data_IF_947827583898
#
_entry.id   IF_947827583898
#
_cell.length_a   1.000
_cell.length_b   1.000
_cell.length_c   1.000
_cell.angle_alpha   90.00
_cell.angle_beta   90.00
_cell.angle_gamma   90.00
#
_symmetry.space_group_name_H-M   'P 1'
#
loop_
_entity.id
_entity.type
_entity.pdbx_description
1 polymer ?
2 non-polymer ?
3 non-polymer ?
4 non-polymer ?
5 non-polymer ?
#
# COMPACT_ATOMS: atom_id res chain seq x y z
N UNK A 22 26.37 -9.62 18.27
CA UNK A 22 26.71 -9.07 16.96
C UNK A 22 25.66 -9.47 15.91
N UNK A 23 25.47 -8.60 14.92
CA UNK A 23 24.58 -8.82 13.80
C UNK A 23 25.25 -8.32 12.52
N UNK A 24 24.96 -8.99 11.41
CA UNK A 24 25.52 -8.63 10.13
C UNK A 24 24.46 -7.91 9.29
N UNK A 25 24.82 -6.74 8.74
CA UNK A 25 23.89 -5.83 8.07
C UNK A 25 24.21 -5.80 6.58
N UNK A 26 23.27 -6.25 5.77
CA UNK A 26 23.41 -6.20 4.32
C UNK A 26 22.74 -4.93 3.81
N UNK A 27 23.53 -4.01 3.28
CA UNK A 27 22.99 -2.87 2.55
C UNK A 27 22.87 -3.30 1.10
N UNK A 28 21.65 -3.44 0.63
CA UNK A 28 21.37 -3.92 -0.71
C UNK A 28 21.07 -2.73 -1.59
N UNK A 29 21.75 -2.63 -2.73
CA UNK A 29 21.65 -1.42 -3.55
C UNK A 29 21.52 -1.80 -5.02
N UNK A 30 20.37 -1.58 -5.66
CA UNK A 30 20.22 -1.94 -7.07
C UNK A 30 20.67 -0.77 -7.91
N UNK A 31 21.31 -1.08 -9.03
CA UNK A 31 21.98 -0.07 -9.83
C UNK A 31 21.69 -0.25 -11.31
N UNK A 32 21.47 0.87 -11.97
CA UNK A 32 21.52 0.94 -13.44
C UNK A 32 21.97 2.35 -13.76
N UNK A 33 23.15 2.48 -14.36
CA UNK A 33 23.73 3.78 -14.70
C UNK A 33 23.91 4.64 -13.45
N UNK A 34 24.51 4.07 -12.42
CA UNK A 34 24.94 4.83 -11.25
C UNK A 34 26.46 4.71 -11.15
N UNK A 35 27.16 5.86 -11.12
CA UNK A 35 28.62 5.90 -11.29
C UNK A 35 29.32 6.91 -10.40
N UNK A 36 28.94 8.19 -10.62
CA UNK A 36 29.47 9.32 -9.83
C UNK A 36 28.87 9.35 -8.41
N UNK A 37 28.14 8.30 -8.04
CA UNK A 37 27.58 8.21 -6.72
C UNK A 37 28.28 7.19 -5.84
N UNK A 38 28.86 6.16 -6.47
CA UNK A 38 29.39 5.04 -5.70
C UNK A 38 30.47 5.51 -4.74
N UNK A 39 31.31 6.45 -5.17
CA UNK A 39 32.40 6.87 -4.31
C UNK A 39 31.89 7.53 -3.03
N UNK A 40 31.12 8.63 -3.17
CA UNK A 40 30.57 9.30 -1.99
C UNK A 40 29.44 8.54 -1.32
N UNK A 41 28.81 7.58 -2.01
CA UNK A 41 27.81 6.75 -1.34
C UNK A 41 28.49 5.84 -0.34
N UNK A 42 29.40 4.99 -0.85
CA UNK A 42 30.21 4.12 -0.02
C UNK A 42 30.93 4.87 1.08
N UNK A 43 31.51 6.03 0.75
CA UNK A 43 32.12 6.86 1.77
C UNK A 43 31.18 7.09 2.96
N UNK A 44 29.93 7.43 2.67
CA UNK A 44 28.99 7.84 3.71
C UNK A 44 28.40 6.65 4.46
N UNK A 45 28.23 5.51 3.78
CA UNK A 45 27.75 4.30 4.42
C UNK A 45 28.75 3.85 5.49
N UNK A 46 30.02 3.74 5.09
CA UNK A 46 31.07 3.27 5.99
C UNK A 46 31.21 4.18 7.20
N UNK A 47 31.08 5.49 7.01
CA UNK A 47 31.19 6.39 8.15
C UNK A 47 30.00 6.22 9.07
N UNK A 48 28.81 6.06 8.50
CA UNK A 48 27.62 5.88 9.31
C UNK A 48 27.57 4.50 9.90
N UNK A 49 28.06 3.50 9.17
CA UNK A 49 27.98 2.10 9.65
C UNK A 49 29.38 1.61 10.07
N UNK A 50 30.17 2.49 10.70
CA UNK A 50 31.56 2.13 11.09
C UNK A 50 31.56 1.20 12.29
N UNK A 51 32.25 0.07 12.18
CA UNK A 51 32.33 -0.89 13.29
C UNK A 51 31.34 -2.02 13.11
N UNK A 52 30.13 -1.69 12.70
CA UNK A 52 29.08 -2.73 12.57
C UNK A 52 29.46 -3.67 11.43
N UNK A 53 29.25 -4.98 11.63
CA UNK A 53 29.57 -5.96 10.58
C UNK A 53 28.61 -5.69 9.42
N UNK A 54 29.08 -4.99 8.40
CA UNK A 54 28.17 -4.62 7.29
C UNK A 54 28.70 -5.18 5.97
N UNK A 55 27.81 -5.45 5.04
CA UNK A 55 28.23 -5.89 3.69
C UNK A 55 27.41 -5.06 2.71
N UNK A 56 27.95 -4.74 1.54
CA UNK A 56 27.18 -4.01 0.55
C UNK A 56 26.91 -4.95 -0.62
N UNK A 57 25.64 -5.21 -0.90
CA UNK A 57 25.27 -6.08 -2.01
C UNK A 57 24.74 -5.18 -3.12
N UNK A 58 25.39 -5.22 -4.27
CA UNK A 58 25.05 -4.38 -5.40
C UNK A 58 24.60 -5.29 -6.54
N UNK A 59 23.37 -5.12 -6.99
CA UNK A 59 22.83 -5.87 -8.13
C UNK A 59 22.73 -4.93 -9.32
N UNK A 60 23.41 -5.28 -10.42
CA UNK A 60 23.47 -4.43 -11.61
C UNK A 60 22.94 -5.23 -12.79
N UNK A 61 22.03 -4.62 -13.55
CA UNK A 61 21.37 -5.31 -14.65
C UNK A 61 22.08 -5.03 -15.97
N UNK A 62 23.35 -5.44 -16.01
CA UNK A 62 24.23 -5.29 -17.17
C UNK A 62 24.14 -3.87 -17.75
N UNK A 63 24.31 -2.90 -16.85
CA UNK A 63 24.19 -1.48 -17.24
C UNK A 63 25.25 -1.11 -18.27
N UNK A 64 24.89 -0.31 -19.30
CA UNK A 64 25.88 0.16 -20.25
C UNK A 64 26.84 1.10 -19.52
N UNK A 65 26.47 1.50 -18.30
CA UNK A 65 27.34 2.38 -17.49
C UNK A 65 28.64 1.62 -17.23
N UNK A 66 29.71 2.34 -16.90
CA UNK A 66 30.95 1.62 -16.51
C UNK A 66 30.50 0.55 -15.53
N UNK A 67 29.83 0.98 -14.46
CA UNK A 67 29.31 0.02 -13.48
C UNK A 67 28.45 -1.01 -14.19
N UNK A 68 28.50 -2.27 -13.75
CA UNK A 68 29.16 -2.84 -12.58
C UNK A 68 30.62 -2.49 -12.27
N UNK A 69 31.44 -2.32 -13.32
CA UNK A 69 32.91 -2.22 -13.22
C UNK A 69 33.40 -1.38 -12.05
N UNK A 70 32.75 -0.27 -11.72
CA UNK A 70 33.25 0.50 -10.57
C UNK A 70 33.14 -0.30 -9.28
N UNK A 71 32.14 -1.17 -9.16
CA UNK A 71 31.82 -1.72 -7.84
C UNK A 71 32.84 -2.75 -7.38
N UNK A 72 33.38 -3.57 -8.29
CA UNK A 72 34.37 -4.57 -7.87
C UNK A 72 35.69 -3.92 -7.48
N UNK A 73 36.02 -2.78 -8.10
CA UNK A 73 37.21 -2.08 -7.66
C UNK A 73 37.03 -1.51 -6.27
N UNK A 74 35.84 -0.98 -5.99
CA UNK A 74 35.57 -0.55 -4.64
C UNK A 74 35.42 -1.73 -3.68
N UNK A 75 35.22 -2.94 -4.21
CA UNK A 75 35.30 -4.14 -3.37
C UNK A 75 36.70 -4.34 -2.79
N UNK A 76 37.68 -3.56 -3.24
CA UNK A 76 39.01 -3.61 -2.63
C UNK A 76 39.08 -2.74 -1.38
N UNK A 77 38.26 -1.70 -1.31
CA UNK A 77 38.31 -0.77 -0.19
C UNK A 77 37.06 -0.84 0.70
N UNK A 78 36.03 -1.58 0.27
CA UNK A 78 34.73 -1.66 0.96
C UNK A 78 34.16 -3.07 0.82
N UNK A 79 33.50 -3.57 1.86
CA UNK A 79 32.95 -4.94 1.78
C UNK A 79 31.80 -4.99 0.79
N UNK A 80 32.08 -5.34 -0.46
CA UNK A 80 31.08 -5.23 -1.53
C UNK A 80 31.00 -6.55 -2.28
N UNK A 81 29.77 -7.01 -2.52
CA UNK A 81 29.50 -8.22 -3.28
C UNK A 81 28.66 -7.79 -4.47
N UNK A 82 29.20 -7.93 -5.68
CA UNK A 82 28.61 -7.35 -6.89
C UNK A 82 27.89 -8.43 -7.69
N UNK A 83 26.67 -8.14 -8.09
CA UNK A 83 25.85 -9.06 -8.87
C UNK A 83 25.57 -8.41 -10.22
N UNK A 84 25.81 -9.17 -11.30
CA UNK A 84 25.71 -8.65 -12.66
C UNK A 84 24.68 -9.48 -13.41
N UNK A 85 23.53 -8.89 -13.71
CA UNK A 85 22.44 -9.58 -14.36
C UNK A 85 22.47 -9.24 -15.84
N UNK A 86 22.74 -10.25 -16.67
CA UNK A 86 22.84 -10.08 -18.11
C UNK A 86 21.50 -10.16 -18.81
N UNK A 87 20.56 -10.96 -18.29
CA UNK A 87 19.27 -11.19 -18.94
C UNK A 87 18.07 -10.98 -17.99
N UNK A 88 18.21 -10.15 -16.94
CA UNK A 88 17.12 -9.73 -16.08
C UNK A 88 17.20 -8.23 -15.83
N UNK A 89 16.04 -7.56 -15.79
CA UNK A 89 15.98 -6.14 -15.52
C UNK A 89 14.79 -5.83 -14.60
N UNK A 90 14.88 -4.70 -13.89
CA UNK A 90 13.82 -4.26 -12.99
C UNK A 90 14.21 -3.96 -11.55
N UNK A 91 13.81 -2.80 -11.04
CA UNK A 91 14.15 -2.38 -9.68
C UNK A 91 13.69 -3.38 -8.63
N UNK A 92 12.43 -3.80 -8.69
CA UNK A 92 11.95 -4.69 -7.63
C UNK A 92 12.59 -6.07 -7.75
N UNK A 93 12.85 -6.54 -8.97
CA UNK A 93 13.47 -7.84 -9.15
C UNK A 93 14.92 -7.85 -8.66
N UNK A 94 15.62 -6.72 -8.81
CA UNK A 94 16.96 -6.60 -8.26
C UNK A 94 16.97 -6.84 -6.75
N UNK A 95 16.02 -6.23 -6.03
CA UNK A 95 16.00 -6.36 -4.58
C UNK A 95 15.75 -7.81 -4.18
N UNK A 96 14.81 -8.49 -4.85
CA UNK A 96 14.57 -9.91 -4.60
C UNK A 96 15.88 -10.69 -4.62
N UNK A 97 16.64 -10.53 -5.71
CA UNK A 97 17.92 -11.21 -5.83
C UNK A 97 18.82 -10.86 -4.65
N UNK A 98 18.94 -9.57 -4.35
CA UNK A 98 19.75 -9.16 -3.22
C UNK A 98 19.40 -9.92 -1.95
N UNK A 99 18.11 -10.09 -1.69
CA UNK A 99 17.69 -10.92 -0.56
C UNK A 99 18.29 -12.31 -0.66
N UNK A 100 18.38 -12.86 -1.87
CA UNK A 100 18.93 -14.19 -2.03
C UNK A 100 20.44 -14.20 -1.79
N UNK A 101 21.14 -13.12 -2.14
CA UNK A 101 22.58 -13.10 -2.14
C UNK A 101 23.18 -12.53 -0.86
N UNK A 102 22.38 -12.25 0.16
CA UNK A 102 22.90 -11.55 1.33
C UNK A 102 22.95 -12.49 2.53
N UNK A 103 24.04 -12.39 3.30
CA UNK A 103 24.21 -13.27 4.45
C UNK A 103 24.02 -12.55 5.79
N UNK A 104 23.81 -11.24 5.78
CA UNK A 104 23.51 -10.53 7.00
C UNK A 104 22.22 -11.03 7.63
N UNK A 105 21.97 -10.56 8.85
CA UNK A 105 20.72 -10.84 9.56
C UNK A 105 19.69 -9.73 9.37
N UNK A 106 20.15 -8.51 9.06
CA UNK A 106 19.30 -7.33 8.92
C UNK A 106 19.55 -6.76 7.54
N UNK A 107 18.48 -6.58 6.78
CA UNK A 107 18.57 -6.07 5.42
C UNK A 107 18.27 -4.58 5.41
N UNK A 108 19.01 -3.86 4.58
CA UNK A 108 18.73 -2.46 4.30
C UNK A 108 18.63 -2.31 2.78
N UNK A 109 17.54 -1.71 2.31
CA UNK A 109 17.36 -1.43 0.90
C UNK A 109 17.33 0.07 0.72
N UNK A 110 18.08 0.55 -0.26
CA UNK A 110 18.14 1.98 -0.53
C UNK A 110 18.59 2.18 -1.98
N UNK A 111 18.63 3.43 -2.41
CA UNK A 111 18.99 3.78 -3.77
C UNK A 111 20.43 4.29 -3.83
N UNK A 112 21.03 4.12 -5.00
CA UNK A 112 22.42 4.53 -5.21
C UNK A 112 22.59 6.03 -5.40
N UNK A 113 21.53 6.75 -5.79
CA UNK A 113 21.61 8.12 -6.30
C UNK A 113 21.74 9.18 -5.20
N UNK A 114 21.92 8.77 -3.95
CA UNK A 114 22.10 9.62 -2.78
C UNK A 114 20.84 10.36 -2.37
N UNK A 115 19.69 10.06 -2.98
CA UNK A 115 18.43 10.58 -2.46
C UNK A 115 18.09 9.98 -1.10
N UNK A 116 18.64 8.79 -0.79
CA UNK A 116 18.55 8.20 0.55
C UNK A 116 19.84 8.46 1.29
N UNK A 117 19.81 9.15 2.43
CA UNK A 117 21.05 9.49 3.13
C UNK A 117 21.51 8.34 4.02
N UNK A 118 22.75 7.87 3.84
CA UNK A 118 23.24 6.76 4.69
C UNK A 118 23.38 7.16 6.15
N UNK A 119 23.28 8.46 6.47
CA UNK A 119 23.44 8.90 7.85
C UNK A 119 22.25 8.52 8.71
N UNK A 120 21.11 8.23 8.10
CA UNK A 120 19.97 7.78 8.88
C UNK A 120 19.94 6.26 9.01
N UNK A 121 20.88 5.54 8.38
CA UNK A 121 20.91 4.08 8.53
C UNK A 121 21.11 3.64 9.95
N UNK A 122 21.94 4.29 10.79
CA UNK A 122 21.95 3.93 12.21
C UNK A 122 20.55 4.01 12.83
N UNK A 123 19.83 5.10 12.57
CA UNK A 123 18.47 5.26 13.08
C UNK A 123 17.53 4.15 12.61
N UNK A 124 17.77 3.60 11.40
CA UNK A 124 16.98 2.47 10.93
C UNK A 124 17.31 1.19 11.71
N UNK A 125 18.61 0.87 11.84
CA UNK A 125 18.99 -0.38 12.48
C UNK A 125 18.73 -0.32 13.98
N UNK A 126 18.91 0.85 14.61
CA UNK A 126 18.54 0.96 16.02
C UNK A 126 17.08 0.60 16.21
N UNK A 127 16.23 1.02 15.27
CA UNK A 127 14.80 0.71 15.34
C UNK A 127 14.55 -0.79 15.21
N UNK A 128 15.35 -1.47 14.39
CA UNK A 128 15.24 -2.92 14.29
C UNK A 128 15.71 -3.59 15.58
N UNK A 129 16.78 -3.06 16.17
CA UNK A 129 17.32 -3.63 17.40
C UNK A 129 16.32 -3.50 18.54
N UNK A 130 15.68 -2.34 18.67
CA UNK A 130 14.68 -2.09 19.72
C UNK A 130 13.45 -2.99 19.62
N UNK A 131 13.34 -3.85 18.61
CA UNK A 131 12.25 -4.81 18.53
C UNK A 131 11.33 -4.68 17.32
N UNK A 132 11.55 -3.73 16.42
CA UNK A 132 10.71 -3.62 15.24
C UNK A 132 11.22 -4.56 14.16
N UNK A 133 10.29 -5.26 13.49
CA UNK A 133 10.73 -6.18 12.44
C UNK A 133 11.11 -5.44 11.15
N UNK A 134 10.43 -4.33 10.87
CA UNK A 134 10.65 -3.52 9.68
C UNK A 134 10.84 -2.08 10.13
N UNK A 135 11.76 -1.37 9.50
CA UNK A 135 11.97 0.03 9.77
C UNK A 135 12.05 0.77 8.45
N UNK A 136 11.17 1.77 8.27
CA UNK A 136 10.95 2.43 6.99
C UNK A 136 11.46 3.86 7.08
N UNK A 137 12.37 4.23 6.18
CA UNK A 137 12.75 5.62 6.06
C UNK A 137 11.61 6.35 5.40
N UNK A 138 10.98 7.28 6.11
CA UNK A 138 9.71 7.83 5.68
C UNK A 138 9.83 9.32 5.40
N UNK A 139 9.19 9.76 4.29
CA UNK A 139 9.20 11.16 3.89
C UNK A 139 8.19 12.00 4.62
N UNK A 140 7.15 11.36 5.18
CA UNK A 140 5.91 12.05 5.51
C UNK A 140 5.55 11.94 6.97
N UNK A 141 6.29 11.17 7.76
CA UNK A 141 6.14 11.23 9.22
C UNK A 141 6.67 12.57 9.73
N UNK A 142 6.28 12.90 10.97
CA UNK A 142 6.79 14.12 11.57
C UNK A 142 8.32 14.10 11.58
N UNK A 143 8.90 15.21 11.12
CA UNK A 143 10.32 15.31 10.88
C UNK A 143 10.70 15.06 9.44
N UNK A 144 9.97 14.19 8.74
CA UNK A 144 10.32 13.88 7.36
C UNK A 144 10.20 15.10 6.47
N UNK A 145 11.03 15.12 5.43
CA UNK A 145 11.01 16.18 4.45
C UNK A 145 11.24 15.60 3.07
N UNK A 146 10.82 16.35 2.05
CA UNK A 146 11.17 16.01 0.67
C UNK A 146 11.45 17.33 -0.03
N UNK A 147 12.65 17.85 0.20
CA UNK A 147 13.00 19.16 -0.33
C UNK A 147 13.01 19.15 -1.86
N UNK A 148 12.96 20.36 -2.43
CA UNK A 148 13.13 20.59 -3.86
C UNK A 148 11.96 20.05 -4.68
N UNK A 149 10.95 19.50 -4.05
CA UNK A 149 9.85 18.92 -4.81
C UNK A 149 8.65 19.85 -4.77
N UNK A 150 8.07 20.19 -5.92
CA UNK A 150 6.93 21.13 -5.93
C UNK A 150 5.71 20.57 -5.21
N UNK A 151 4.82 21.47 -4.83
CA UNK A 151 3.67 21.10 -4.00
C UNK A 151 2.67 20.24 -4.75
N UNK A 152 2.52 20.44 -6.06
CA UNK A 152 1.58 19.60 -6.79
C UNK A 152 2.13 18.19 -6.99
N UNK A 153 3.45 18.06 -7.15
CA UNK A 153 4.04 16.73 -7.21
C UNK A 153 4.11 16.07 -5.83
N UNK A 154 4.19 16.87 -4.76
CA UNK A 154 4.11 16.28 -3.43
C UNK A 154 2.69 15.85 -3.11
N UNK A 155 1.69 16.54 -3.64
CA UNK A 155 0.30 16.15 -3.37
C UNK A 155 -0.01 14.81 -4.01
N UNK A 156 0.20 14.69 -5.32
CA UNK A 156 -0.15 13.45 -6.02
C UNK A 156 0.60 12.24 -5.46
N UNK A 157 1.75 12.46 -4.81
CA UNK A 157 2.46 11.36 -4.16
C UNK A 157 1.74 10.91 -2.90
N UNK A 158 1.57 11.83 -1.94
CA UNK A 158 0.71 11.56 -0.78
C UNK A 158 -0.64 10.97 -1.19
N UNK A 159 -1.29 11.59 -2.18
CA UNK A 159 -2.61 11.13 -2.59
C UNK A 159 -2.60 9.71 -3.10
N UNK A 160 -1.72 9.41 -4.05
CA UNK A 160 -1.52 8.04 -4.49
C UNK A 160 -1.26 7.13 -3.30
N UNK A 161 -0.45 7.60 -2.35
CA UNK A 161 -0.22 6.84 -1.12
C UNK A 161 -1.53 6.63 -0.38
N UNK A 162 -2.36 7.68 -0.32
CA UNK A 162 -3.68 7.56 0.30
C UNK A 162 -4.52 6.46 -0.33
N UNK A 163 -4.56 6.41 -1.66
CA UNK A 163 -5.33 5.36 -2.30
C UNK A 163 -4.86 3.99 -1.81
N UNK A 164 -3.54 3.82 -1.70
CA UNK A 164 -3.00 2.56 -1.20
C UNK A 164 -3.38 2.28 0.25
N UNK A 165 -3.15 3.26 1.13
CA UNK A 165 -3.47 3.05 2.54
C UNK A 165 -4.94 2.68 2.72
N UNK A 166 -5.82 3.26 1.90
CA UNK A 166 -7.26 2.98 2.01
C UNK A 166 -7.58 1.60 1.46
N UNK A 167 -7.09 1.30 0.26
CA UNK A 167 -7.41 0.04 -0.41
C UNK A 167 -6.81 -1.16 0.31
N UNK A 168 -5.76 -0.96 1.11
CA UNK A 168 -5.08 -2.07 1.78
C UNK A 168 -5.11 -1.78 3.28
N UNK A 169 -6.18 -2.20 3.96
CA UNK A 169 -6.29 -1.89 5.39
C UNK A 169 -5.05 -2.25 6.17
N UNK A 170 -4.30 -3.25 5.73
CA UNK A 170 -3.10 -3.68 6.46
C UNK A 170 -2.14 -2.52 6.68
N UNK A 171 -1.91 -1.73 5.63
CA UNK A 171 -0.95 -0.64 5.67
C UNK A 171 -1.61 0.71 5.96
N UNK A 172 -2.83 0.70 6.53
CA UNK A 172 -3.57 1.94 6.78
C UNK A 172 -2.72 3.00 7.49
N UNK A 173 -2.01 2.60 8.54
CA UNK A 173 -1.27 3.57 9.34
C UNK A 173 0.13 3.90 8.77
N UNK A 174 0.56 3.22 7.71
CA UNK A 174 1.89 3.46 7.14
C UNK A 174 1.84 4.70 6.27
N UNK A 175 2.51 5.76 6.71
CA UNK A 175 2.45 7.03 5.98
C UNK A 175 3.31 7.04 4.72
N UNK A 176 4.28 6.14 4.58
CA UNK A 176 5.13 6.06 3.38
C UNK A 176 5.37 4.62 2.97
N UNK A 177 4.32 3.87 2.63
CA UNK A 177 4.54 2.48 2.20
C UNK A 177 5.28 2.35 0.88
N UNK A 178 5.52 3.44 0.15
CA UNK A 178 6.11 3.33 -1.18
C UNK A 178 7.58 3.66 -1.16
N UNK A 179 8.14 3.87 0.03
CA UNK A 179 9.55 4.13 0.18
C UNK A 179 10.39 3.01 -0.45
N UNK A 180 11.44 3.40 -1.17
CA UNK A 180 12.50 2.48 -1.50
C UNK A 180 13.63 2.50 -0.49
N UNK A 181 13.43 3.11 0.67
CA UNK A 181 14.46 3.27 1.69
C UNK A 181 13.92 2.72 3.00
N UNK A 182 14.33 1.49 3.32
CA UNK A 182 13.85 0.82 4.52
C UNK A 182 14.89 -0.20 4.99
N UNK A 183 14.63 -0.79 6.15
CA UNK A 183 15.40 -1.90 6.68
C UNK A 183 14.43 -2.98 7.16
N UNK A 184 14.92 -4.22 7.25
CA UNK A 184 14.07 -5.34 7.64
C UNK A 184 14.93 -6.48 8.17
N UNK A 185 14.35 -7.30 9.04
CA UNK A 185 15.01 -8.52 9.46
C UNK A 185 14.84 -9.61 8.40
N UNK A 186 15.91 -10.36 8.17
CA UNK A 186 15.92 -11.44 7.17
C UNK A 186 14.70 -12.35 7.27
N UNK A 187 14.21 -12.59 8.49
CA UNK A 187 13.12 -13.52 8.72
C UNK A 187 11.81 -13.06 8.08
N UNK A 188 11.71 -11.77 7.74
CA UNK A 188 10.52 -11.20 7.13
C UNK A 188 10.30 -11.73 5.72
N UNK A 189 11.38 -12.10 5.02
CA UNK A 189 11.28 -12.51 3.63
C UNK A 189 11.68 -13.96 3.38
N UNK A 190 12.07 -14.71 4.41
CA UNK A 190 12.45 -16.12 4.19
C UNK A 190 11.23 -16.96 3.84
N UNK A 191 11.35 -17.72 2.74
CA UNK A 191 10.26 -18.56 2.31
C UNK A 191 9.04 -17.83 1.83
N UNK A 192 9.14 -16.52 1.61
CA UNK A 192 8.07 -15.74 1.03
C UNK A 192 8.39 -15.53 -0.44
N UNK A 193 7.37 -15.61 -1.29
CA UNK A 193 7.54 -15.36 -2.72
C UNK A 193 7.00 -13.97 -3.01
N UNK A 194 7.89 -13.07 -3.42
CA UNK A 194 7.52 -11.69 -3.73
C UNK A 194 7.49 -11.51 -5.24
N UNK A 195 6.48 -10.80 -5.72
CA UNK A 195 6.30 -10.61 -7.15
C UNK A 195 7.46 -9.83 -7.75
N UNK A 196 8.23 -10.42 -8.67
CA UNK A 196 9.34 -9.68 -9.28
C UNK A 196 8.87 -8.59 -10.22
N UNK A 197 7.61 -8.66 -10.65
CA UNK A 197 7.05 -7.62 -11.56
C UNK A 197 6.52 -6.46 -10.70
N UNK A 198 6.57 -6.61 -9.38
CA UNK A 198 6.02 -5.58 -8.49
C UNK A 198 6.54 -4.19 -8.82
N UNK A 199 5.70 -3.18 -8.62
CA UNK A 199 6.12 -1.78 -8.88
C UNK A 199 7.04 -1.33 -7.73
N UNK A 200 6.54 -1.43 -6.50
CA UNK A 200 7.34 -1.01 -5.35
C UNK A 200 7.57 -2.17 -4.38
N UNK A 201 8.83 -2.41 -4.06
CA UNK A 201 9.12 -3.62 -3.30
C UNK A 201 8.59 -3.49 -1.87
N UNK A 202 8.64 -2.28 -1.30
CA UNK A 202 8.30 -2.14 0.12
C UNK A 202 6.92 -2.66 0.39
N UNK A 203 5.97 -2.38 -0.50
CA UNK A 203 4.60 -2.80 -0.27
C UNK A 203 4.42 -4.30 -0.46
N UNK A 204 5.12 -4.90 -1.42
CA UNK A 204 5.11 -6.36 -1.52
C UNK A 204 5.51 -6.99 -0.19
N UNK A 205 6.46 -6.37 0.50
CA UNK A 205 6.93 -6.87 1.78
C UNK A 205 5.91 -6.59 2.87
N UNK A 206 5.28 -5.40 2.83
CA UNK A 206 4.26 -5.03 3.79
C UNK A 206 3.02 -5.91 3.68
N UNK A 207 2.76 -6.49 2.52
CA UNK A 207 1.56 -7.28 2.34
C UNK A 207 1.83 -8.75 2.55
N UNK A 208 2.87 -9.29 1.95
CA UNK A 208 3.16 -10.70 2.01
C UNK A 208 4.24 -11.05 3.02
N UNK A 209 4.81 -10.05 3.68
CA UNK A 209 5.86 -10.31 4.67
C UNK A 209 5.30 -10.80 6.00
N UNK A 210 6.14 -11.56 6.70
CA UNK A 210 5.89 -11.98 8.08
C UNK A 210 6.53 -10.95 9.00
N UNK A 211 5.73 -10.31 9.85
CA UNK A 211 6.26 -9.34 10.81
C UNK A 211 5.20 -9.01 11.85
N UNK A 212 5.57 -8.16 12.80
CA UNK A 212 4.70 -7.81 13.91
C UNK A 212 4.73 -6.30 14.12
N UNK A 213 5.93 -5.74 14.22
CA UNK A 213 6.12 -4.31 14.35
C UNK A 213 6.65 -3.72 13.06
N UNK A 214 6.17 -2.53 12.74
CA UNK A 214 6.75 -1.66 11.73
C UNK A 214 6.84 -0.27 12.32
N UNK A 215 7.89 0.46 11.97
CA UNK A 215 8.15 1.81 12.45
C UNK A 215 8.59 2.63 11.24
N UNK A 216 8.24 3.92 11.24
CA UNK A 216 8.73 4.81 10.21
C UNK A 216 9.76 5.73 10.85
N UNK A 217 10.79 6.06 10.09
CA UNK A 217 11.89 6.89 10.58
C UNK A 217 11.96 8.11 9.67
N UNK A 218 11.81 9.31 10.23
CA UNK A 218 11.80 10.53 9.40
C UNK A 218 13.16 10.77 8.75
N UNK A 219 13.14 11.08 7.47
CA UNK A 219 14.35 11.52 6.81
C UNK A 219 13.96 12.57 5.78
N UNK A 220 14.98 13.27 5.31
CA UNK A 220 14.80 14.29 4.29
C UNK A 220 15.20 13.71 2.94
N UNK A 221 14.22 13.59 2.05
CA UNK A 221 14.50 13.15 0.70
C UNK A 221 15.47 14.13 0.05
N UNK A 222 16.38 13.62 -0.79
CA UNK A 222 17.47 14.41 -1.33
C UNK A 222 17.44 14.52 -2.85
N UNK A 223 18.30 15.39 -3.37
CA UNK A 223 18.47 15.58 -4.81
C UNK A 223 19.45 14.52 -5.34
N UNK A 224 19.25 14.13 -6.61
CA UNK A 224 20.03 13.09 -7.28
C UNK A 224 21.57 13.31 -7.17
N UNK A 235 2.79 5.68 -15.26
CA UNK A 235 3.40 5.17 -14.04
C UNK A 235 2.33 4.89 -12.98
N UNK A 236 1.22 5.62 -13.08
CA UNK A 236 0.13 5.46 -12.11
C UNK A 236 -0.66 4.19 -12.40
N UNK A 237 -0.90 3.90 -13.68
CA UNK A 237 -1.58 2.66 -14.03
C UNK A 237 -0.71 1.45 -13.71
N UNK A 238 0.61 1.61 -13.74
CA UNK A 238 1.47 0.53 -13.23
C UNK A 238 1.26 0.37 -11.73
N UNK A 239 1.15 1.48 -11.01
CA UNK A 239 0.90 1.44 -9.58
C UNK A 239 -0.45 0.82 -9.25
N UNK A 240 -1.49 1.12 -10.04
CA UNK A 240 -2.83 0.62 -9.74
C UNK A 240 -2.93 -0.89 -9.97
N UNK A 241 -2.29 -1.40 -11.02
CA UNK A 241 -2.29 -2.84 -11.24
C UNK A 241 -1.64 -3.55 -10.06
N UNK A 242 -0.60 -2.94 -9.50
CA UNK A 242 0.05 -3.51 -8.32
C UNK A 242 -0.92 -3.60 -7.17
N UNK A 243 -1.66 -2.52 -6.91
CA UNK A 243 -2.62 -2.55 -5.81
C UNK A 243 -3.71 -3.56 -6.09
N UNK A 244 -4.16 -3.64 -7.34
CA UNK A 244 -5.11 -4.69 -7.67
C UNK A 244 -4.50 -6.07 -7.35
N UNK A 245 -3.23 -6.27 -7.68
CA UNK A 245 -2.60 -7.55 -7.34
C UNK A 245 -2.54 -7.75 -5.83
N UNK A 246 -2.21 -6.71 -5.08
CA UNK A 246 -2.14 -6.85 -3.63
C UNK A 246 -3.51 -7.00 -3.01
N UNK A 247 -4.52 -6.37 -3.62
CA UNK A 247 -5.87 -6.47 -3.11
C UNK A 247 -6.43 -7.87 -3.35
N UNK A 248 -6.17 -8.44 -4.52
CA UNK A 248 -6.54 -9.84 -4.75
C UNK A 248 -5.82 -10.76 -3.76
N UNK A 249 -4.50 -10.60 -3.64
CA UNK A 249 -3.72 -11.49 -2.79
C UNK A 249 -4.23 -11.45 -1.34
N UNK A 250 -4.46 -10.25 -0.80
CA UNK A 250 -5.00 -10.13 0.55
C UNK A 250 -6.42 -10.68 0.66
N UNK A 251 -7.09 -10.96 -0.46
CA UNK A 251 -8.48 -11.37 -0.46
C UNK A 251 -9.46 -10.23 -0.46
N UNK A 252 -8.99 -9.01 -0.64
CA UNK A 252 -9.89 -7.89 -0.58
C UNK A 252 -10.84 -7.88 -1.78
N UNK A 253 -10.34 -8.25 -2.97
CA UNK A 253 -11.23 -8.38 -4.13
C UNK A 253 -12.38 -9.33 -3.80
N UNK A 254 -12.07 -10.47 -3.18
CA UNK A 254 -13.12 -11.38 -2.76
C UNK A 254 -14.15 -10.66 -1.91
N UNK A 255 -13.70 -9.91 -0.89
CA UNK A 255 -14.63 -9.23 -0.01
C UNK A 255 -15.57 -8.32 -0.78
N UNK A 256 -15.04 -7.63 -1.80
CA UNK A 256 -15.84 -6.78 -2.65
C UNK A 256 -16.82 -7.60 -3.46
N UNK A 257 -16.36 -8.73 -4.01
CA UNK A 257 -17.25 -9.59 -4.77
C UNK A 257 -18.41 -10.05 -3.90
N UNK A 258 -18.09 -10.60 -2.72
CA UNK A 258 -19.12 -11.06 -1.80
C UNK A 258 -19.98 -9.90 -1.30
N UNK A 259 -19.44 -8.69 -1.28
CA UNK A 259 -20.25 -7.49 -0.98
C UNK A 259 -21.28 -7.22 -2.07
N UNK A 260 -20.86 -7.30 -3.34
CA UNK A 260 -21.83 -7.03 -4.40
C UNK A 260 -22.96 -8.07 -4.38
N UNK A 261 -22.60 -9.34 -4.18
CA UNK A 261 -23.61 -10.40 -4.10
C UNK A 261 -24.62 -10.07 -3.01
N UNK A 262 -24.14 -9.66 -1.84
CA UNK A 262 -25.05 -9.28 -0.76
C UNK A 262 -25.93 -8.11 -1.20
N UNK A 263 -25.38 -7.21 -2.00
CA UNK A 263 -26.18 -6.09 -2.46
C UNK A 263 -27.30 -6.54 -3.36
N UNK A 264 -27.04 -7.57 -4.19
CA UNK A 264 -28.04 -8.06 -5.11
C UNK A 264 -29.25 -8.57 -4.37
N UNK A 265 -29.01 -9.45 -3.37
CA UNK A 265 -30.09 -9.89 -2.49
C UNK A 265 -30.92 -8.70 -2.03
N UNK A 266 -30.25 -7.64 -1.57
CA UNK A 266 -30.96 -6.42 -1.21
C UNK A 266 -31.95 -5.96 -2.27
N UNK A 267 -31.48 -5.87 -3.53
CA UNK A 267 -32.36 -5.45 -4.63
C UNK A 267 -33.61 -6.32 -4.67
N UNK A 268 -33.43 -7.63 -4.48
CA UNK A 268 -34.56 -8.55 -4.38
C UNK A 268 -35.47 -8.16 -3.23
N UNK A 269 -34.93 -8.15 -2.02
CA UNK A 269 -35.76 -7.93 -0.86
C UNK A 269 -36.35 -6.55 -0.87
N UNK A 270 -35.71 -5.63 -1.59
CA UNK A 270 -36.22 -4.26 -1.70
C UNK A 270 -37.43 -4.21 -2.61
N UNK A 271 -37.23 -4.52 -3.90
CA UNK A 271 -38.34 -4.57 -4.86
C UNK A 271 -39.41 -5.55 -4.41
N UNK A 272 -39.00 -6.69 -3.86
CA UNK A 272 -39.98 -7.71 -3.50
C UNK A 272 -40.97 -7.19 -2.47
N UNK A 273 -40.47 -6.57 -1.41
CA UNK A 273 -41.35 -6.02 -0.39
C UNK A 273 -42.03 -4.75 -0.87
N UNK A 274 -41.46 -4.10 -1.88
CA UNK A 274 -42.15 -2.91 -2.43
C UNK A 274 -43.44 -3.39 -3.09
N UNK A 275 -43.32 -4.31 -4.03
CA UNK A 275 -44.52 -4.79 -4.77
C UNK A 275 -45.58 -5.19 -3.74
N UNK A 276 -45.21 -6.06 -2.81
CA UNK A 276 -46.16 -6.50 -1.77
C UNK A 276 -46.74 -5.25 -1.13
N UNK A 277 -45.89 -4.38 -0.61
CA UNK A 277 -46.43 -3.23 0.12
C UNK A 277 -47.45 -2.46 -0.74
N UNK A 278 -47.13 -2.22 -2.00
CA UNK A 278 -48.03 -1.43 -2.83
C UNK A 278 -49.35 -2.18 -3.04
N UNK A 279 -49.30 -3.51 -3.13
CA UNK A 279 -50.51 -4.28 -3.38
C UNK A 279 -51.43 -4.34 -2.16
N UNK A 280 -50.93 -4.04 -0.96
CA UNK A 280 -51.78 -4.13 0.22
C UNK A 280 -52.29 -2.76 0.64
N UNK A 281 -52.40 -1.84 -0.31
CA UNK A 281 -52.97 -0.52 -0.12
C UNK A 281 -51.95 0.58 0.04
N UNK A 282 -50.78 0.26 0.54
CA UNK A 282 -49.81 1.29 0.94
C UNK A 282 -49.32 2.04 -0.30
N UNK A 283 -49.35 3.38 -0.30
CA UNK A 283 -48.92 4.12 -1.51
C UNK A 283 -47.46 3.89 -1.85
N UNK A 284 -47.17 4.00 -3.14
CA UNK A 284 -45.80 3.73 -3.61
C UNK A 284 -44.80 4.71 -2.99
N UNK A 285 -45.20 5.97 -2.78
CA UNK A 285 -44.26 6.93 -2.22
C UNK A 285 -43.93 6.60 -0.77
N UNK A 286 -44.85 5.96 -0.04
CA UNK A 286 -44.64 5.61 1.36
C UNK A 286 -44.25 4.14 1.55
N UNK A 287 -44.33 3.32 0.51
CA UNK A 287 -43.94 1.92 0.64
C UNK A 287 -42.43 1.73 0.51
N UNK A 288 -41.74 2.62 -0.21
CA UNK A 288 -40.29 2.49 -0.33
C UNK A 288 -39.61 2.61 1.03
N UNK A 289 -40.14 3.47 1.91
CA UNK A 289 -39.47 3.75 3.18
C UNK A 289 -39.22 2.49 4.00
N UNK A 290 -40.22 1.67 4.33
CA UNK A 290 -39.88 0.42 5.01
C UNK A 290 -39.16 -0.55 4.08
N UNK A 291 -39.47 -0.53 2.79
CA UNK A 291 -38.86 -1.49 1.88
C UNK A 291 -37.37 -1.24 1.71
N UNK A 292 -36.95 0.03 1.65
CA UNK A 292 -35.52 0.28 1.58
C UNK A 292 -34.87 -0.14 2.89
N UNK A 293 -35.56 0.11 4.01
CA UNK A 293 -34.99 -0.22 5.30
C UNK A 293 -34.86 -1.73 5.49
N UNK A 294 -35.87 -2.49 5.07
CA UNK A 294 -35.74 -3.94 5.16
C UNK A 294 -34.62 -4.45 4.28
N UNK A 295 -34.32 -3.75 3.18
CA UNK A 295 -33.18 -4.14 2.35
C UNK A 295 -31.87 -3.87 3.06
N UNK A 296 -31.77 -2.72 3.75
CA UNK A 296 -30.58 -2.45 4.54
C UNK A 296 -30.36 -3.55 5.58
N UNK A 297 -31.37 -3.83 6.41
CA UNK A 297 -31.27 -4.89 7.40
C UNK A 297 -30.84 -6.19 6.74
N UNK A 298 -31.49 -6.56 5.65
CA UNK A 298 -31.07 -7.74 4.91
C UNK A 298 -29.57 -7.67 4.60
N UNK A 299 -29.13 -6.54 4.01
CA UNK A 299 -27.75 -6.42 3.53
C UNK A 299 -26.75 -6.46 4.69
N UNK A 300 -27.06 -5.78 5.80
CA UNK A 300 -26.18 -5.87 6.96
C UNK A 300 -26.02 -7.31 7.40
N UNK A 301 -27.13 -8.03 7.53
CA UNK A 301 -27.09 -9.38 8.13
C UNK A 301 -26.15 -10.29 7.36
N UNK A 302 -26.39 -10.47 6.07
CA UNK A 302 -25.48 -11.28 5.26
C UNK A 302 -24.06 -10.76 5.32
N UNK A 303 -23.86 -9.45 5.42
CA UNK A 303 -22.50 -8.92 5.47
C UNK A 303 -21.81 -9.31 6.78
N UNK A 304 -22.54 -9.28 7.89
CA UNK A 304 -21.92 -9.52 9.19
C UNK A 304 -21.47 -10.96 9.31
N UNK A 305 -22.26 -11.90 8.80
CA UNK A 305 -22.00 -13.31 8.97
C UNK A 305 -21.44 -13.96 7.72
N UNK A 306 -21.09 -13.17 6.71
CA UNK A 306 -20.39 -13.76 5.57
C UNK A 306 -19.15 -12.97 5.14
N UNK A 307 -19.38 -11.82 4.52
CA UNK A 307 -18.31 -11.04 3.91
C UNK A 307 -17.23 -10.67 4.92
N UNK A 308 -17.63 -10.40 6.16
CA UNK A 308 -16.77 -9.82 7.19
C UNK A 308 -16.87 -10.61 8.48
N UNK A 309 -17.25 -11.90 8.41
CA UNK A 309 -17.45 -12.67 9.62
C UNK A 309 -16.17 -12.75 10.44
N UNK A 310 -15.01 -12.62 9.79
CA UNK A 310 -13.73 -12.69 10.50
C UNK A 310 -13.30 -11.38 11.13
N UNK A 311 -13.93 -10.25 10.78
CA UNK A 311 -13.50 -8.97 11.34
C UNK A 311 -14.65 -8.26 12.02
N UNK A 312 -15.57 -9.01 12.57
CA UNK A 312 -16.62 -8.38 13.34
C UNK A 312 -16.16 -8.16 14.77
N UNK A 313 -16.77 -7.19 15.45
CA UNK A 313 -16.27 -6.61 16.68
C UNK A 313 -17.43 -5.82 17.30
N UNK A 314 -17.22 -5.37 18.54
CA UNK A 314 -18.20 -4.64 19.29
C UNK A 314 -19.53 -5.33 19.32
N UNK A 315 -20.56 -4.53 19.58
CA UNK A 315 -21.96 -4.93 19.55
C UNK A 315 -22.39 -5.27 18.12
N UNK A 316 -23.33 -6.21 17.98
CA UNK A 316 -23.96 -6.38 16.68
C UNK A 316 -24.95 -5.23 16.40
N UNK A 317 -25.52 -4.63 17.45
CA UNK A 317 -26.32 -3.42 17.25
C UNK A 317 -25.45 -2.24 16.83
N UNK A 318 -24.21 -2.18 17.31
CA UNK A 318 -23.35 -1.07 16.94
C UNK A 318 -22.82 -1.20 15.53
N UNK A 319 -22.59 -2.43 15.05
CA UNK A 319 -22.27 -2.61 13.64
C UNK A 319 -23.47 -2.26 12.77
N UNK A 320 -24.67 -2.66 13.21
CA UNK A 320 -25.89 -2.30 12.50
C UNK A 320 -26.02 -0.79 12.37
N UNK A 321 -25.83 -0.07 13.47
CA UNK A 321 -25.92 1.39 13.40
C UNK A 321 -24.95 1.96 12.38
N UNK A 322 -23.68 1.53 12.42
CA UNK A 322 -22.70 2.07 11.48
C UNK A 322 -23.04 1.70 10.04
N UNK A 323 -23.51 0.47 9.82
CA UNK A 323 -23.88 0.09 8.47
C UNK A 323 -24.91 1.04 7.89
N UNK A 324 -25.83 1.52 8.74
CA UNK A 324 -26.78 2.53 8.28
C UNK A 324 -26.06 3.79 7.82
N UNK A 325 -25.18 4.32 8.68
CA UNK A 325 -24.33 5.45 8.30
C UNK A 325 -23.63 5.19 6.97
N UNK A 326 -23.22 3.95 6.75
CA UNK A 326 -22.57 3.61 5.49
C UNK A 326 -23.53 3.77 4.31
N UNK A 327 -24.70 3.11 4.36
CA UNK A 327 -25.62 3.14 3.22
C UNK A 327 -26.08 4.55 2.91
N UNK A 328 -26.21 5.34 3.96
CA UNK A 328 -26.60 6.72 3.80
C UNK A 328 -25.48 7.55 3.21
N UNK A 329 -24.26 7.36 3.71
CA UNK A 329 -23.11 8.08 3.15
C UNK A 329 -23.04 7.92 1.64
N UNK A 330 -23.28 6.69 1.14
CA UNK A 330 -23.24 6.46 -0.29
C UNK A 330 -24.33 7.20 -1.03
N UNK A 331 -25.48 7.37 -0.39
CA UNK A 331 -26.57 8.16 -0.97
C UNK A 331 -26.13 9.61 -1.16
N UNK A 332 -25.56 10.23 -0.12
CA UNK A 332 -25.04 11.59 -0.23
C UNK A 332 -24.00 11.69 -1.34
N UNK A 333 -23.00 10.80 -1.30
CA UNK A 333 -21.96 10.83 -2.33
C UNK A 333 -22.57 10.73 -3.72
N UNK A 334 -23.60 9.88 -3.87
CA UNK A 334 -24.26 9.74 -5.16
C UNK A 334 -24.95 11.03 -5.59
N UNK A 335 -25.66 11.66 -4.65
CA UNK A 335 -26.39 12.89 -4.97
C UNK A 335 -25.42 13.98 -5.42
N UNK A 336 -24.42 14.26 -4.61
CA UNK A 336 -23.47 15.33 -4.90
C UNK A 336 -22.74 15.07 -6.22
N UNK A 337 -22.28 13.84 -6.43
CA UNK A 337 -21.51 13.56 -7.64
C UNK A 337 -22.39 13.67 -8.88
N UNK A 338 -23.62 13.18 -8.78
CA UNK A 338 -24.58 13.34 -9.87
C UNK A 338 -24.71 14.80 -10.26
N UNK A 339 -25.08 15.64 -9.30
CA UNK A 339 -25.37 17.03 -9.63
C UNK A 339 -24.14 17.76 -10.11
N UNK A 340 -22.99 17.47 -9.53
CA UNK A 340 -21.77 18.17 -9.94
C UNK A 340 -21.45 17.85 -11.40
N UNK A 341 -21.32 16.56 -11.74
CA UNK A 341 -21.19 16.15 -13.14
C UNK A 341 -22.19 16.85 -14.07
N UNK A 342 -23.45 17.00 -13.64
CA UNK A 342 -24.44 17.68 -14.47
C UNK A 342 -24.04 19.12 -14.72
N UNK A 343 -23.54 19.80 -13.69
CA UNK A 343 -23.08 21.17 -13.88
C UNK A 343 -21.80 21.23 -14.72
N UNK A 344 -21.06 20.14 -14.79
CA UNK A 344 -19.88 20.08 -15.63
C UNK A 344 -20.23 19.69 -17.06
N UNK A 345 -21.50 19.42 -17.34
CA UNK A 345 -21.95 19.15 -18.67
C UNK A 345 -22.03 17.69 -19.05
N UNK A 346 -21.89 16.81 -18.07
CA UNK A 346 -21.87 15.34 -18.36
C UNK A 346 -23.29 14.84 -18.60
N UNK A 347 -23.42 13.80 -19.42
CA UNK A 347 -24.75 13.25 -19.78
C UNK A 347 -25.40 12.66 -18.54
N UNK A 348 -26.69 12.92 -18.36
CA UNK A 348 -27.40 12.45 -17.15
C UNK A 348 -27.11 10.98 -16.94
N UNK A 349 -27.24 10.18 -17.99
CA UNK A 349 -27.09 8.75 -17.79
C UNK A 349 -25.66 8.39 -17.39
N UNK A 350 -24.68 9.15 -17.87
CA UNK A 350 -23.30 8.90 -17.46
C UNK A 350 -23.05 9.45 -16.06
N UNK A 351 -23.55 10.64 -15.76
CA UNK A 351 -23.45 11.12 -14.39
C UNK A 351 -24.18 10.21 -13.42
N UNK A 352 -25.28 9.60 -13.85
CA UNK A 352 -26.01 8.71 -12.96
C UNK A 352 -25.20 7.44 -12.68
N UNK A 353 -24.54 6.91 -13.71
CA UNK A 353 -23.76 5.70 -13.50
C UNK A 353 -22.54 5.98 -12.63
N UNK A 354 -21.85 7.08 -12.86
CA UNK A 354 -20.69 7.38 -12.03
C UNK A 354 -21.12 7.61 -10.59
N UNK A 355 -22.31 8.16 -10.38
CA UNK A 355 -22.72 8.44 -9.02
C UNK A 355 -23.12 7.20 -8.24
N UNK A 356 -23.53 6.15 -8.95
CA UNK A 356 -23.83 4.88 -8.29
C UNK A 356 -22.53 4.14 -7.99
N UNK A 357 -21.64 4.08 -8.97
CA UNK A 357 -20.34 3.45 -8.77
C UNK A 357 -19.62 4.06 -7.58
N UNK A 358 -19.45 5.37 -7.56
CA UNK A 358 -18.77 6.02 -6.44
C UNK A 358 -19.51 5.78 -5.13
N UNK A 359 -20.84 5.82 -5.15
CA UNK A 359 -21.61 5.44 -3.98
C UNK A 359 -21.20 4.07 -3.48
N UNK A 360 -21.13 3.09 -4.37
CA UNK A 360 -20.75 1.73 -3.99
C UNK A 360 -19.36 1.69 -3.37
N UNK A 361 -18.38 2.25 -4.09
CA UNK A 361 -17.04 2.40 -3.54
C UNK A 361 -17.02 2.99 -2.14
N UNK A 362 -17.63 4.16 -1.95
CA UNK A 362 -17.53 4.74 -0.62
C UNK A 362 -18.24 3.87 0.40
N UNK A 363 -19.39 3.28 0.03
CA UNK A 363 -20.13 2.43 0.97
C UNK A 363 -19.29 1.23 1.40
N UNK A 364 -18.51 0.67 0.48
CA UNK A 364 -17.65 -0.43 0.87
C UNK A 364 -16.51 0.04 1.77
N UNK A 365 -15.79 1.09 1.37
CA UNK A 365 -14.67 1.59 2.16
C UNK A 365 -15.10 1.93 3.58
N UNK A 366 -16.17 2.73 3.71
CA UNK A 366 -16.69 3.08 5.04
C UNK A 366 -17.05 1.84 5.84
N UNK A 367 -17.62 0.82 5.18
CA UNK A 367 -17.93 -0.42 5.88
C UNK A 367 -16.65 -1.14 6.34
N UNK A 368 -15.69 -1.30 5.42
CA UNK A 368 -14.48 -2.05 5.73
C UNK A 368 -13.68 -1.39 6.85
N UNK A 369 -13.54 -0.08 6.83
CA UNK A 369 -12.69 0.57 7.80
C UNK A 369 -13.43 0.88 9.08
N UNK A 370 -14.67 1.37 9.01
CA UNK A 370 -15.32 1.87 10.22
C UNK A 370 -16.26 0.82 10.79
N UNK A 371 -17.35 0.52 10.05
CA UNK A 371 -18.30 -0.49 10.50
C UNK A 371 -17.62 -1.75 10.99
N UNK A 372 -16.61 -2.20 10.25
CA UNK A 372 -15.89 -3.44 10.66
C UNK A 372 -14.44 -3.09 10.98
N UNK A 373 -14.22 -2.31 12.03
CA UNK A 373 -12.87 -1.89 12.41
C UNK A 373 -12.16 -3.05 13.11
N UNK A 374 -11.17 -3.65 12.45
CA UNK A 374 -10.38 -4.74 13.07
C UNK A 374 -9.44 -4.14 14.12
#
# INVERSE_FOLDING_TARGET
>A
MHHHHHHSSGVDLGTENLYFQSMKVSVIIPTYNERENLEELFSRIDNALQGLNYEIVVVDDDSPDRTWEKAQELSSKYPVKVIRRTKEKGLSSAVIRGFKEASGDVFVVMDADLQHPPEVIPKLIEAIKNGSDIAIGSRYVKGGKVENWPFYRKLISKGAIMVGRIALPKIRDIKDPVSGFFALRKEVVEGVELNPIGFKILMEILIKGKYSKVVEVPFTFGIRARGESKLKGKTIFEYLRHIYRLMKWEGEIDRIVKFSIVGLSGILVNEGFLWLFVNLGIPKEIAVIPAVELSILNNFFWNDIWTFKDIRRGSIFSRLLKFHIAALSGAVVNFIVYWILLFLGIHYLIANLVGIVLSFGVRYVINRHVTWAT
#
